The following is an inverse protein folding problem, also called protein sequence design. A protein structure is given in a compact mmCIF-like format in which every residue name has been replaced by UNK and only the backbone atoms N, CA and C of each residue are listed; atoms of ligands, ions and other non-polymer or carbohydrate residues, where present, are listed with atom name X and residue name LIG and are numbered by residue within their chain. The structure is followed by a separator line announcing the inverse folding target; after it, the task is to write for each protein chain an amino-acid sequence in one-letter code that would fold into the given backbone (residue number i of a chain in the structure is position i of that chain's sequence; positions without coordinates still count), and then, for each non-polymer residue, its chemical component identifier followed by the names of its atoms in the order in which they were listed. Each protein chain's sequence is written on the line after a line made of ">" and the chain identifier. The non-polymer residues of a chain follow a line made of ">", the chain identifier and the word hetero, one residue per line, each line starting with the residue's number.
data_IF_997371985157
#
_entry.id   IF_997371985157
#
_cell.length_a   1.000
_cell.length_b   1.000
_cell.length_c   1.000
_cell.angle_alpha   90.00
_cell.angle_beta   90.00
_cell.angle_gamma   90.00
#
_symmetry.space_group_name_H-M   'P 1'
#
loop_
_entity.id
_entity.type
_entity.pdbx_description
1 polymer ?
#
# COMPACT_ATOMS: atom_id res chain seq x y z
N UNK A 1 20.70 15.06 -15.09
CA UNK A 1 20.55 14.52 -13.88
C UNK A 1 18.98 14.37 -14.23
N UNK A 2 18.42 13.11 -14.81
CA UNK A 2 17.65 12.04 -15.06
C UNK A 2 16.19 12.34 -13.87
N UNK A 3 15.44 13.37 -14.79
CA UNK A 3 13.92 13.75 -13.86
C UNK A 3 13.29 12.12 -13.88
N UNK A 4 13.19 11.43 -12.65
CA UNK A 4 12.13 10.23 -12.74
C UNK A 4 11.18 10.88 -13.17
N UNK A 5 10.86 10.69 -14.53
CA UNK A 5 9.43 10.22 -14.82
C UNK A 5 8.98 9.61 -14.30
N UNK A 6 7.35 9.44 -13.28
CA UNK A 6 6.87 8.51 -12.90
C UNK A 6 6.01 8.31 -13.89
N UNK A 7 5.77 7.10 -14.20
CA UNK A 7 4.83 6.67 -15.16
C UNK A 7 3.86 7.10 -14.76
N UNK A 8 2.44 6.92 -15.23
CA UNK A 8 0.93 7.86 -15.44
C UNK A 8 0.45 7.12 -14.25
N UNK A 9 0.56 5.72 -13.87
CA UNK A 9 -0.39 5.08 -12.89
C UNK A 9 0.29 5.68 -11.63
N UNK A 10 1.74 5.68 -11.47
CA UNK A 10 2.41 6.40 -10.46
C UNK A 10 1.96 7.74 -9.77
N UNK A 11 2.00 8.48 -11.05
CA UNK A 11 1.73 9.89 -10.75
C UNK A 11 0.33 9.80 -9.89
N UNK A 12 -0.68 9.46 -10.41
CA UNK A 12 -1.44 9.69 -9.88
C UNK A 12 -2.13 8.75 -8.24
N UNK A 13 -0.96 7.80 -8.30
CA UNK A 13 -1.24 7.52 -6.84
C UNK A 13 -0.18 8.46 -5.65
N UNK A 14 0.75 8.73 -6.46
CA UNK A 14 1.42 9.81 -5.42
C UNK A 14 0.82 10.99 -5.18
N UNK A 15 -0.34 11.69 -6.27
CA UNK A 15 -1.23 12.75 -6.09
C UNK A 15 -2.51 12.45 -5.54
N UNK A 16 -2.78 11.26 -5.06
CA UNK A 16 -3.94 11.03 -4.15
C UNK A 16 -3.41 10.92 -2.63
N UNK A 17 -2.40 10.51 -2.49
CA UNK A 17 -1.45 10.26 -1.33
C UNK A 17 -0.76 11.92 -1.07
N UNK A 18 -0.55 12.97 -1.74
CA UNK A 18 -0.29 14.39 -1.59
C UNK A 18 -1.23 15.15 -1.46
N UNK A 19 -2.74 14.91 -2.12
CA UNK A 19 -3.77 15.52 -1.86
C UNK A 19 -4.25 14.90 -0.55
N UNK A 20 -4.33 14.04 -0.09
CA UNK A 20 -4.71 13.04 1.04
C UNK A 20 -3.80 14.19 2.45
N UNK A 21 -2.96 14.37 2.24
CA UNK A 21 -2.08 15.11 3.06
C UNK A 21 -2.29 16.61 3.48
N UNK A 22 -2.44 16.95 2.22
CA UNK A 22 -2.93 18.97 1.91
C UNK A 22 -4.30 18.89 2.49
N UNK A 23 -5.02 17.85 2.58
CA UNK A 23 -6.52 18.18 3.25
C UNK A 23 -6.24 18.40 4.95
N UNK A 24 -4.95 18.26 5.25
CA UNK A 24 -5.05 18.08 7.18
C UNK A 24 -4.09 19.09 7.54
N UNK A 25 -3.54 19.69 6.29
CA UNK A 25 -1.97 20.29 5.92
C UNK A 25 -2.25 21.28 5.65
N UNK A 26 -2.48 22.73 6.33
CA UNK A 26 -2.38 23.96 5.25
C UNK A 26 -1.28 24.40 4.67
N UNK A 27 -0.25 24.33 5.25
CA UNK A 27 1.21 25.38 4.41
C UNK A 27 1.68 24.59 2.90
N UNK A 28 1.15 23.27 3.03
CA UNK A 28 2.01 22.75 1.55
C UNK A 28 1.02 23.40 0.82
N UNK A 29 0.15 24.06 0.26
CA UNK A 29 -0.53 24.90 -1.18
C UNK A 29 0.08 25.99 -0.80
N UNK A 30 0.93 26.92 0.57
CA UNK A 30 1.44 27.91 -0.20
C UNK A 30 3.07 27.71 -0.20
N UNK A 31 3.67 26.74 0.04
CA UNK A 31 5.05 26.03 -0.46
C UNK A 31 4.73 25.61 -1.75
N UNK A 32 3.90 25.43 -1.95
CA UNK A 32 3.56 24.87 -3.30
C UNK A 32 3.95 26.25 -4.83
N UNK A 33 2.86 26.88 -4.25
CA UNK A 33 2.99 28.20 -5.00
C UNK A 33 4.48 28.76 -5.10
N UNK A 34 5.44 28.79 -4.07
CA UNK A 34 6.66 29.58 -4.08
C UNK A 34 7.66 28.72 -5.16
N UNK A 35 7.20 27.46 -4.81
CA UNK A 35 7.82 26.60 -5.64
C UNK A 35 7.76 26.75 -7.49
N UNK A 36 6.28 27.10 -7.85
CA UNK A 36 5.47 27.36 -9.06
C UNK A 36 6.38 28.51 -9.55
N UNK A 37 6.37 29.12 -8.93
CA UNK A 37 7.22 30.52 -9.04
C UNK A 37 8.56 30.61 -9.42
N UNK A 38 9.12 29.65 -8.96
CA UNK A 38 10.17 29.60 -9.26
C UNK A 38 11.01 28.21 -10.59
N UNK A 39 9.59 27.55 -10.73
CA UNK A 39 9.59 26.81 -12.23
C UNK A 39 9.32 27.81 -13.02
N UNK A 40 8.35 28.93 -13.10
CA UNK A 40 8.00 29.65 -14.41
C UNK A 40 9.54 30.64 -14.41
N UNK A 41 10.21 31.06 -13.38
CA UNK A 41 11.78 31.48 -13.66
C UNK A 41 13.20 30.26 -14.80
N UNK A 42 12.51 29.16 -13.77
CA UNK A 42 13.61 28.16 -14.73
C UNK A 42 13.16 27.48 -16.06
N UNK A 43 11.90 27.87 -16.08
CA UNK A 43 11.26 26.75 -17.61
C UNK A 43 10.00 28.23 -17.88
N UNK A 44 10.25 28.98 -18.45
CA UNK A 44 9.50 29.92 -19.02
C UNK A 44 8.64 29.66 -20.22
N UNK A 45 8.88 28.47 -20.82
CA UNK A 45 8.40 27.82 -22.09
C UNK A 45 6.88 26.64 -22.05
N UNK A 46 6.92 26.97 -20.45
CA UNK A 46 5.89 26.40 -20.11
C UNK A 46 5.05 27.25 -19.35
N UNK A 47 5.37 28.42 -19.43
CA UNK A 47 4.05 29.69 -18.62
C UNK A 47 2.15 29.01 -18.60
N UNK A 48 1.82 29.11 -19.75
CA UNK A 48 0.78 28.22 -19.73
C UNK A 48 0.07 27.07 -18.79
N UNK A 49 1.62 26.12 -18.70
CA UNK A 49 1.41 25.07 -17.55
C UNK A 49 1.18 25.87 -16.10
N UNK A 50 2.30 26.18 -15.95
CA UNK A 50 2.49 27.40 -14.59
C UNK A 50 1.07 28.10 -14.60
N UNK A 51 0.66 28.80 -15.23
CA UNK A 51 -0.77 29.65 -15.02
C UNK A 51 -1.98 28.54 -14.59
N UNK A 52 -2.19 27.51 -15.23
CA UNK A 52 -2.93 26.37 -15.08
C UNK A 52 -3.15 25.89 -13.39
N UNK A 53 -1.36 25.73 -13.23
CA UNK A 53 -1.24 25.21 -11.65
C UNK A 53 -1.67 26.24 -11.03
N UNK A 54 -1.43 27.31 -11.12
CA UNK A 54 -1.20 28.92 -9.70
C UNK A 54 -3.28 28.92 -9.88
N UNK A 55 -3.48 28.62 -10.88
CA UNK A 55 -5.28 28.67 -10.83
C UNK A 55 -5.99 28.06 -9.88
N UNK A 56 -5.32 26.81 -10.23
CA UNK A 56 -5.55 25.40 -9.80
C UNK A 56 -5.54 25.14 -8.14
N UNK A 57 -4.23 25.87 -7.49
CA UNK A 57 -3.73 25.79 -6.32
C UNK A 57 -5.00 27.06 -5.22
N UNK A 58 -5.25 27.91 -6.19
CA UNK A 58 -6.38 29.37 -5.81
C UNK A 58 -7.34 28.39 -5.78
N UNK A 59 -8.07 27.53 -6.41
CA UNK A 59 -9.41 26.60 -6.85
C UNK A 59 -9.70 26.34 -4.83
N UNK A 60 -10.98 26.37 -4.47
CA UNK A 60 -11.66 25.64 -3.67
C UNK A 60 -10.86 24.04 -3.47
N UNK A 61 -10.19 23.26 -2.36
CA UNK A 61 -9.40 22.18 -2.16
C UNK A 61 -10.10 20.98 -3.11
N UNK A 62 -11.76 20.60 -3.04
CA UNK A 62 -12.14 19.45 -3.69
C UNK A 62 -12.60 19.76 -5.28
N UNK A 63 -12.41 21.11 -5.85
CA UNK A 63 -12.52 21.14 -7.18
C UNK A 63 -10.81 20.98 -7.95
N UNK A 64 -9.78 21.60 -7.05
CA UNK A 64 -8.31 21.20 -7.35
C UNK A 64 -8.31 19.46 -7.46
N UNK A 65 -8.72 19.13 -6.22
CA UNK A 65 -8.66 17.40 -6.25
C UNK A 65 -9.31 16.47 -7.20
N UNK A 66 -10.08 17.19 -7.64
CA UNK A 66 -10.81 16.36 -8.98
C UNK A 66 -10.55 16.67 -10.34
N UNK A 67 -9.77 17.91 -10.45
CA UNK A 67 -8.79 17.79 -11.61
C UNK A 67 -7.79 17.70 -11.72
N UNK A 68 -7.25 17.42 -10.40
CA UNK A 68 -5.54 16.76 -10.47
C UNK A 68 -5.70 15.51 -10.68
N UNK A 69 -6.99 14.70 -9.70
CA UNK A 69 -6.98 13.33 -10.49
C UNK A 69 -8.10 12.62 -10.95
N UNK A 70 -8.55 13.19 -12.23
CA UNK A 70 -9.31 12.99 -12.99
C UNK A 70 -8.32 12.01 -14.52
N UNK A 71 -9.21 10.99 -14.42
CA UNK A 71 -8.64 10.06 -15.60
C UNK A 71 -8.62 10.94 -16.99
N UNK A 72 -8.31 11.58 -17.25
CA UNK A 72 -8.42 12.14 -18.60
C UNK A 72 -6.61 12.58 -19.15
N UNK A 73 -6.37 13.28 -20.38
CA UNK A 73 -5.14 13.58 -21.04
C UNK A 73 -4.53 14.72 -20.33
N UNK A 74 -5.53 15.82 -19.82
CA UNK A 74 -5.22 17.02 -19.10
C UNK A 74 -4.76 16.88 -17.81
N UNK A 75 -5.40 15.89 -17.04
CA UNK A 75 -5.22 15.10 -15.67
C UNK A 75 -3.71 14.90 -15.85
N UNK A 76 -3.46 13.69 -16.76
CA UNK A 76 -1.98 13.18 -17.04
C UNK A 76 -1.17 14.34 -16.85
N UNK A 77 -1.19 15.03 -18.06
CA UNK A 77 -0.04 16.19 -17.95
C UNK A 77 -0.08 17.19 -17.11
N UNK A 78 -0.85 17.66 -15.90
CA UNK A 78 -1.00 17.86 -14.83
C UNK A 78 -0.22 17.30 -13.85
N UNK A 79 -0.26 15.72 -13.67
CA UNK A 79 0.23 15.41 -13.26
C UNK A 79 1.90 14.99 -13.12
N UNK A 80 2.03 14.94 -14.57
CA UNK A 80 3.70 14.83 -14.85
C UNK A 80 4.53 16.20 -14.61
N UNK A 81 3.83 17.21 -14.12
CA UNK A 81 4.31 18.55 -14.34
C UNK A 81 4.24 19.36 -12.60
N UNK A 82 3.85 18.51 -12.24
CA UNK A 82 3.43 18.96 -10.67
C UNK A 82 4.58 19.77 -10.31
N UNK A 83 3.94 20.82 -9.47
CA UNK A 83 5.20 21.55 -8.54
C UNK A 83 5.23 20.96 -7.23
N UNK A 84 4.26 20.19 -6.95
CA UNK A 84 4.28 19.59 -5.37
C UNK A 84 5.65 18.52 -4.87
N UNK A 85 6.36 17.67 -5.96
CA UNK A 85 7.45 16.59 -6.03
C UNK A 85 8.15 17.84 -5.55
N UNK A 86 8.65 19.02 -6.36
CA UNK A 86 9.64 20.45 -6.12
C UNK A 86 9.75 21.00 -4.40
N UNK A 87 8.32 21.44 -4.63
CA UNK A 87 7.83 21.69 -2.86
C UNK A 87 8.11 21.57 -1.91
N UNK A 88 8.55 20.61 -1.68
CA UNK A 88 8.41 19.19 -0.97
C UNK A 88 10.32 18.98 -0.64
N UNK A 89 10.58 18.99 0.34
CA UNK A 89 12.09 18.46 1.05
C UNK A 89 12.07 16.92 0.27
N UNK A 90 13.29 16.46 0.44
CA UNK A 90 13.55 14.69 0.30
C UNK A 90 13.22 14.14 1.63
N UNK A 91 13.04 14.60 2.46
CA UNK A 91 12.44 13.85 3.86
C UNK A 91 10.86 13.45 3.82
N UNK A 92 10.43 14.87 3.30
CA UNK A 92 8.78 14.72 3.14
C UNK A 92 8.21 14.12 2.00
N UNK A 93 8.93 14.15 0.82
CA UNK A 93 8.67 13.04 -0.28
C UNK A 93 8.89 11.77 0.14
N UNK A 94 10.43 11.39 0.85
CA UNK A 94 10.69 9.73 1.12
C UNK A 94 9.12 9.59 2.34
N UNK A 95 8.72 10.52 3.11
CA UNK A 95 7.62 10.19 3.95
C UNK A 95 5.49 9.90 3.09
N UNK A 96 5.49 9.90 2.27
CA UNK A 96 4.93 10.28 1.19
C UNK A 96 4.91 9.05 0.37
N UNK A 97 6.05 8.80 -0.56
CA UNK A 97 6.76 7.39 -0.79
C UNK A 97 6.73 6.07 0.36
N UNK A 98 6.86 6.40 1.13
CA UNK A 98 6.74 5.44 2.29
C UNK A 98 5.09 5.11 2.33
N UNK A 99 4.56 6.12 3.22
CA UNK A 99 3.16 6.77 3.17
C UNK A 99 2.25 5.33 1.61
N UNK A 100 2.88 5.57 0.75
CA UNK A 100 1.99 5.05 -0.84
C UNK A 100 2.47 3.37 -0.67
N UNK A 101 3.56 3.29 -0.21
CA UNK A 101 4.12 1.79 -0.28
C UNK A 101 2.79 0.95 0.95
N UNK A 102 3.20 1.56 1.85
CA UNK A 102 1.93 1.29 3.34
C UNK A 102 0.82 1.01 3.02
N UNK A 103 0.19 1.87 2.24
CA UNK A 103 -1.36 2.24 1.76
C UNK A 103 -1.38 0.53 0.36
N UNK A 104 -0.40 0.39 -0.07
CA UNK A 104 -0.66 -0.58 -0.89
C UNK A 104 -0.12 -2.16 -0.85
N UNK A 105 0.80 -2.13 0.41
CA UNK A 105 0.87 -3.22 1.58
C UNK A 105 -0.46 -3.61 1.91
N UNK A 106 -0.92 -2.48 2.80
CA UNK A 106 -2.29 -2.42 3.62
C UNK A 106 -3.05 -3.67 2.33
N UNK A 107 -3.42 -2.90 1.21
CA UNK A 107 -4.30 -3.77 0.05
C UNK A 107 -4.01 -5.42 0.53
N UNK A 108 -3.21 -5.10 0.15
CA UNK A 108 -2.33 -6.72 0.23
C UNK A 108 -3.01 -7.70 1.44
N UNK A 109 -3.03 -7.08 2.10
CA UNK A 109 -3.31 -7.78 3.76
C UNK A 109 -4.58 -7.27 3.98
N UNK A 110 -5.70 -6.77 3.42
CA UNK A 110 -7.16 -6.56 3.25
C UNK A 110 -7.64 -7.71 2.29
N UNK A 111 -6.82 -7.85 1.16
CA UNK A 111 -7.33 -8.93 0.38
C UNK A 111 -6.82 -10.22 0.75
N UNK A 112 -5.69 -10.37 1.98
CA UNK A 112 -5.61 -12.09 2.40
C UNK A 112 -6.75 -11.79 3.71
N UNK A 113 -7.38 -11.25 4.31
CA UNK A 113 -8.20 -11.26 5.19
C UNK A 113 -9.58 -11.70 4.48
N UNK A 114 -10.13 -10.64 3.35
CA UNK A 114 -11.14 -11.29 3.19
C UNK A 114 -11.25 -12.54 2.12
N UNK A 115 -9.95 -12.63 1.24
CA UNK A 115 -9.82 -14.09 1.39
C UNK A 115 -10.14 -15.76 2.43
N UNK A 116 -9.33 -15.21 3.41
CA UNK A 116 -8.76 -16.15 4.34
C UNK A 116 -10.54 -15.86 5.39
N UNK A 117 -11.24 -15.02 5.08
CA UNK A 117 -12.50 -14.32 6.04
C UNK A 117 -12.08 -14.39 7.50
N UNK A 118 -11.28 -13.57 7.82
CA UNK A 118 -10.14 -13.23 9.41
C UNK A 118 -11.69 -12.59 9.62
N UNK A 119 -12.15 -12.49 11.07
CA UNK A 119 -12.58 -11.70 11.55
C UNK A 119 -11.99 -10.44 12.49
N UNK A 120 -12.67 -9.51 12.54
CA UNK A 120 -11.77 -8.37 13.37
C UNK A 120 -10.78 -8.54 14.55
N UNK A 121 -11.94 -9.57 15.66
CA UNK A 121 -10.90 -10.04 16.93
C UNK A 121 -9.23 -10.61 16.51
N UNK A 122 -9.87 -11.65 14.96
CA UNK A 122 -8.75 -12.49 15.04
C UNK A 122 -7.21 -11.80 14.36
N UNK A 123 -7.92 -10.76 13.30
CA UNK A 123 -6.93 -9.95 13.16
C UNK A 123 -5.75 -9.35 13.86
N UNK A 124 -6.91 -8.35 14.92
CA UNK A 124 -6.46 -7.94 16.44
C UNK A 124 -5.46 -8.84 16.45
N UNK A 125 -5.83 -10.10 17.68
CA UNK A 125 -4.92 -10.70 17.94
C UNK A 125 -3.50 -11.48 17.34
N UNK A 126 -3.79 -11.62 15.62
CA UNK A 126 -2.45 -11.73 14.83
C UNK A 126 -1.75 -10.87 14.59
N UNK A 127 -1.86 -9.77 14.59
CA UNK A 127 -1.46 -8.25 13.93
C UNK A 127 -1.09 -7.82 15.44
N UNK A 128 -2.09 -7.72 16.55
CA UNK A 128 -1.36 -6.81 17.44
C UNK A 128 -1.95 -5.12 17.20
N UNK A 129 -2.91 -5.01 16.42
CA UNK A 129 -3.21 -3.53 16.05
C UNK A 129 -4.90 -3.76 16.80
N UNK A 130 -5.27 -2.94 17.31
CA UNK A 130 -6.61 -2.41 18.08
C UNK A 130 -7.56 -2.63 17.10
N UNK A 131 -8.93 -2.76 17.30
CA UNK A 131 -9.92 -2.93 16.59
C UNK A 131 -10.25 -1.29 16.02
N UNK A 132 -9.64 -0.19 16.61
CA UNK A 132 -10.23 1.08 16.40
C UNK A 132 -8.97 1.21 15.03
N UNK A 133 -7.59 1.00 14.94
CA UNK A 133 -6.63 0.66 14.83
C UNK A 133 -7.09 0.22 12.94
N UNK A 134 -7.27 -1.15 12.93
CA UNK A 134 -7.73 -2.14 12.20
C UNK A 134 -9.04 -1.26 10.87
N UNK A 135 -9.68 -0.57 11.36
CA UNK A 135 -10.79 0.14 10.63
C UNK A 135 -10.01 0.85 9.86
N UNK A 136 -9.40 2.11 10.55
CA UNK A 136 -8.87 3.20 9.81
C UNK A 136 -7.41 2.65 8.64
N UNK A 137 -7.09 1.40 8.88
CA UNK A 137 -5.54 1.05 8.47
C UNK A 137 -6.12 1.41 6.81
N UNK A 138 -7.00 1.06 6.06
CA UNK A 138 -7.59 1.33 4.75
C UNK A 138 -7.09 2.51 4.49
N UNK A 139 -7.41 3.91 5.24
CA UNK A 139 -7.67 4.90 4.78
C UNK A 139 -6.14 6.00 5.58
N UNK A 140 -5.65 5.58 6.94
CA UNK A 140 -4.36 6.01 7.56
C UNK A 140 -3.13 5.13 7.70
N UNK A 141 -1.88 5.45 7.70
CA UNK A 141 -0.80 5.30 7.89
C UNK A 141 -0.22 5.62 9.55
N UNK A 142 -0.52 4.77 9.83
CA UNK A 142 -0.19 5.01 11.39
C UNK A 142 1.71 5.66 11.72
N UNK A 143 1.55 7.00 12.33
CA UNK A 143 2.41 7.40 12.56
C UNK A 143 3.94 6.95 13.38
N UNK A 144 3.92 5.79 13.96
CA UNK A 144 4.81 4.53 14.62
C UNK A 144 3.86 3.46 14.36
N UNK A 145 4.66 2.45 13.35
CA UNK A 145 4.24 0.82 13.32
C UNK A 145 5.36 0.27 13.95
N UNK A 146 5.50 -0.70 14.75
CA UNK A 146 6.46 -1.27 14.94
C UNK A 146 6.84 -2.73 14.24
N UNK A 147 7.77 -3.34 14.77
CA UNK A 147 8.67 -4.25 14.14
C UNK A 147 7.40 -5.37 13.85
N UNK A 148 6.67 -5.50 15.10
CA UNK A 148 6.06 -6.92 15.42
C UNK A 148 4.89 -6.78 14.90
N UNK A 149 4.01 -5.73 14.78
CA UNK A 149 2.39 -5.46 14.01
C UNK A 149 2.86 -5.33 12.57
N UNK A 150 4.34 -4.59 11.96
CA UNK A 150 4.46 -4.89 10.74
C UNK A 150 4.59 -6.31 10.78
N UNK A 151 5.15 -7.27 11.03
CA UNK A 151 5.49 -8.78 10.66
C UNK A 151 3.95 -9.30 10.91
N UNK A 152 3.25 -9.19 11.50
CA UNK A 152 1.94 -9.87 12.03
C UNK A 152 1.27 -9.37 10.42
N UNK A 153 1.24 -8.41 10.21
CA UNK A 153 0.44 -7.87 8.58
C UNK A 153 0.92 -8.63 7.68
N UNK A 154 2.41 -9.18 7.54
CA UNK A 154 2.93 -10.10 6.67
C UNK A 154 3.03 -11.30 6.50
N UNK A 155 2.67 -11.83 8.31
CA UNK A 155 2.28 -13.18 8.44
C UNK A 155 1.17 -13.77 7.45
N UNK A 156 -0.04 -12.75 7.95
CA UNK A 156 -1.42 -12.81 7.65
C UNK A 156 -1.27 -12.69 5.81
N UNK A 157 -0.80 -11.99 4.98
CA UNK A 157 -0.20 -12.20 3.79
C UNK A 157 0.57 -13.43 3.18
N UNK A 158 1.74 -13.40 3.87
CA UNK A 158 2.44 -14.97 3.42
C UNK A 158 1.49 -16.18 3.68
N UNK A 159 0.63 -16.35 4.91
CA UNK A 159 0.08 -17.54 4.86
C UNK A 159 -1.42 -17.33 3.73
N UNK A 160 -1.74 -16.66 3.29
CA UNK A 160 -2.70 -16.52 1.65
C UNK A 160 -2.23 -16.86 1.07
N UNK A 161 -1.05 -16.06 0.69
CA UNK A 161 0.03 -16.58 -0.63
C UNK A 161 0.36 -18.08 -1.00
N UNK A 162 0.85 -18.60 0.37
CA UNK A 162 1.19 -19.84 0.51
C UNK A 162 0.03 -21.30 0.44
N UNK A 163 -1.27 -20.79 0.77
CA UNK A 163 -2.40 -21.85 0.35
C UNK A 163 -2.87 -21.23 -0.76
N UNK A 164 -3.02 -20.22 -1.70
CA UNK A 164 -3.12 -20.05 -2.62
C UNK A 164 -2.23 -21.06 -3.89
N UNK A 165 -0.58 -20.80 -3.51
CA UNK A 165 0.23 -21.34 -4.31
C UNK A 165 0.27 -22.71 -4.18
N UNK A 166 -0.63 -23.64 -3.09
CA UNK A 166 -1.24 -24.84 -3.24
C UNK A 166 -2.21 -25.20 -3.81
N UNK A 167 -2.58 -24.26 -4.90
CA UNK A 167 -4.27 -24.67 -5.84
C UNK A 167 -5.42 -25.37 -4.98
N UNK A 168 -5.17 -24.80 -3.81
CA UNK A 168 -6.77 -24.51 -3.15
C UNK A 168 -7.48 -23.80 -3.37
N UNK A 169 -8.86 -24.43 -3.91
CA UNK A 169 -10.17 -23.38 -3.54
C UNK A 169 -10.03 -22.31 -2.68
N UNK A 170 -11.01 -21.20 -2.57
CA UNK A 170 -11.16 -20.11 -1.52
C UNK A 170 -12.02 -20.99 -0.22
N UNK A 171 -12.32 -21.90 -0.66
CA UNK A 171 -13.75 -22.40 0.73
C UNK A 171 -12.59 -23.13 1.37
N UNK A 172 -11.91 -23.97 0.70
CA UNK A 172 -11.04 -25.08 1.41
C UNK A 172 -10.16 -24.70 1.99
N UNK A 173 -9.52 -23.31 1.55
CA UNK A 173 -8.52 -22.86 2.44
C UNK A 173 -8.71 -21.92 3.64
N UNK A 174 -10.33 -21.38 3.62
CA UNK A 174 -10.80 -21.30 4.61
C UNK A 174 -11.47 -21.95 5.94
N UNK A 175 -11.56 -23.25 4.96
CA UNK A 175 -11.96 -24.49 6.05
C UNK A 175 -11.03 -24.97 7.17
N UNK A 176 -9.91 -25.39 5.67
CA UNK A 176 -8.55 -25.36 6.58
C UNK A 176 -8.15 -25.27 7.82
N UNK A 177 -7.88 -23.63 7.52
CA UNK A 177 -7.72 -22.65 9.02
C UNK A 177 -8.43 -23.12 9.72
N UNK A 178 -9.54 -23.09 9.97
CA UNK A 178 -10.78 -23.36 11.30
C UNK A 178 -11.10 -24.89 11.58
N UNK A 179 -10.50 -25.92 11.16
CA UNK A 179 -10.73 -27.13 11.36
C UNK A 179 -8.99 -27.79 12.17
N UNK A 180 -9.04 -28.87 12.61
CA UNK A 180 -7.55 -29.45 13.40
C UNK A 180 -6.67 -29.99 12.55
N UNK A 181 -5.39 -29.71 12.22
CA UNK A 181 -4.29 -29.84 11.03
C UNK A 181 -4.25 -31.38 11.58
N UNK A 182 -4.09 -32.24 11.45
CA UNK A 182 -2.86 -33.51 12.20
C UNK A 182 -1.84 -32.95 11.93
N UNK A 183 -0.81 -32.36 10.97
CA UNK A 183 0.56 -31.94 10.90
C UNK A 183 0.81 -30.73 11.61
N UNK A 184 -0.20 -29.95 12.05
CA UNK A 184 0.00 -28.74 12.87
C UNK A 184 0.08 -29.49 14.66
N UNK A 185 -1.36 -30.32 14.59
CA UNK A 185 -2.24 -31.10 16.42
C UNK A 185 -2.34 -29.80 16.81
N UNK A 186 -3.42 -28.71 16.12
CA UNK A 186 -3.96 -28.10 16.24
C UNK A 186 -5.18 -27.08 15.17
N UNK A 187 -5.74 -26.29 16.03
CA UNK A 187 -6.65 -25.35 14.40
C UNK A 187 -5.06 -24.38 13.91
N UNK A 188 -5.01 -24.59 12.82
CA UNK A 188 -4.30 -23.32 12.33
C UNK A 188 -4.54 -21.62 12.53
N UNK A 189 -5.58 -21.16 12.91
CA UNK A 189 -5.97 -20.05 12.92
C UNK A 189 -5.96 -19.72 14.86
N UNK A 190 -6.39 -20.96 15.46
CA UNK A 190 -6.27 -20.48 16.86
C UNK A 190 -4.54 -20.45 17.64
N UNK A 191 -3.76 -21.23 16.78
CA UNK A 191 -2.28 -21.40 16.47
C UNK A 191 -1.96 -19.91 16.57
N UNK A 192 -2.62 -19.37 15.39
CA UNK A 192 -1.77 -18.03 14.90
C UNK A 192 -2.36 -16.72 15.97
N UNK A 193 -3.35 -17.19 16.65
CA UNK A 193 -4.24 -16.10 17.26
C UNK A 193 -2.89 -16.40 18.65
N UNK A 194 -2.60 -17.40 18.81
CA UNK A 194 -1.83 -17.60 20.44
C UNK A 194 -0.46 -17.14 19.83
N UNK A 195 -0.13 -16.48 18.95
CA UNK A 195 1.22 -16.12 18.75
C UNK A 195 2.20 -17.20 17.84
N UNK A 196 1.63 -18.17 17.42
CA UNK A 196 2.50 -19.35 16.99
C UNK A 196 2.29 -19.52 15.24
N UNK A 197 1.91 -18.28 14.72
CA UNK A 197 1.80 -17.99 13.26
C UNK A 197 2.88 -18.24 12.85
N UNK A 198 4.49 -17.79 12.97
CA UNK A 198 5.68 -18.48 12.16
C UNK A 198 5.91 -19.93 12.10
N UNK A 199 5.39 -20.83 13.14
CA UNK A 199 5.37 -22.37 13.48
C UNK A 199 4.41 -22.57 11.91
N UNK A 200 2.97 -22.00 11.89
CA UNK A 200 2.21 -22.37 11.20
C UNK A 200 2.63 -22.18 9.63
N UNK A 201 3.25 -21.21 8.91
CA UNK A 201 3.65 -20.63 7.81
C UNK A 201 5.02 -21.80 7.55
N UNK A 202 5.74 -22.56 8.58
CA UNK A 202 6.62 -23.10 8.81
C UNK A 202 6.86 -24.94 7.87
N UNK A 203 5.26 -24.85 8.60
CA UNK A 203 4.79 -25.78 8.46
C UNK A 203 3.96 -25.81 6.87
N UNK A 204 3.69 -24.74 6.16
CA UNK A 204 3.32 -24.80 4.74
C UNK A 204 4.11 -24.94 3.95
N UNK A 205 5.25 -24.35 4.21
CA UNK A 205 6.67 -24.52 3.43
C UNK A 205 7.19 -26.01 3.27
N UNK A 206 7.30 -26.83 4.27
CA UNK A 206 7.29 -28.04 4.26
C UNK A 206 6.71 -28.84 3.25
N UNK A 207 5.06 -28.56 3.40
CA UNK A 207 4.19 -29.41 2.51
C UNK A 207 4.16 -29.09 1.08
N UNK A 208 4.65 -27.86 0.90
CA UNK A 208 4.48 -26.93 -0.52
C UNK A 208 5.94 -28.00 -1.06
N UNK A 209 7.12 -27.39 -0.20
CA UNK A 209 8.35 -28.57 -1.12
C UNK A 209 7.69 -30.02 -1.18
N UNK A 210 7.19 -30.38 -0.64
CA UNK A 210 6.88 -32.07 -0.73
C UNK A 210 5.91 -32.53 -1.72
N UNK A 211 4.93 -31.11 -2.55
CA UNK A 211 4.37 -31.59 -3.81
C UNK A 211 5.29 -30.96 -4.87
N UNK A 212 6.44 -30.43 -4.81
CA UNK A 212 7.30 -30.34 -6.07
C UNK A 212 7.61 -31.25 -6.45
N UNK A 213 7.53 -31.99 -7.66
CA UNK A 213 7.65 -33.15 -8.24
C UNK A 213 9.10 -33.22 -9.16
N UNK A 214 9.98 -34.45 -8.80
CA UNK A 214 11.40 -33.90 -9.40
C UNK A 214 11.39 -33.38 -10.90
N UNK A 215 10.25 -33.45 -11.74
CA UNK A 215 9.97 -33.07 -12.91
C UNK A 215 9.94 -31.31 -12.90
N UNK A 216 9.42 -30.74 -12.21
CA UNK A 216 9.30 -29.50 -11.82
C UNK A 216 10.91 -28.65 -11.43
N UNK A 217 11.74 -30.08 -11.15
CA UNK A 217 12.96 -28.98 -10.99
C UNK A 217 13.63 -28.88 -11.99
N UNK A 218 14.56 -27.86 -12.07
CA UNK A 218 15.14 -27.54 -13.64
C UNK A 218 16.35 -28.53 -13.66
N UNK A 219 16.17 -28.97 -14.79
CA UNK A 219 17.51 -30.29 -15.50
C UNK A 219 18.50 -29.47 -15.62
N UNK A 220 19.67 -30.07 -14.57
CA UNK A 220 20.94 -29.77 -14.78
C UNK A 220 21.58 -30.73 -15.78
N UNK A 221 20.84 -30.02 -17.16
CA UNK A 221 21.62 -30.98 -18.41
C UNK A 221 22.46 -29.78 -19.40
#
# INVERSE_FOLDING_TARGET
>A
MSSFNLSEQKALVFHQAVLGLTRNNSELIPHTLNELNKLRDRKPEQADLWNRWSALLDAPFEKMSEIILADTPDGGLLRANSPFMDAMSKTERNLIWQHIGFLQFVRYYLEAVDDLALELPEQAAITGFSLEELAVLKTQVPADISAERLDGLKQVISLQKMLFGLNLDQKVRRNWLRHESETLKGVPLSLMVDGKAAYVLESLTGVAQLTVRPEDMPRMG
#
